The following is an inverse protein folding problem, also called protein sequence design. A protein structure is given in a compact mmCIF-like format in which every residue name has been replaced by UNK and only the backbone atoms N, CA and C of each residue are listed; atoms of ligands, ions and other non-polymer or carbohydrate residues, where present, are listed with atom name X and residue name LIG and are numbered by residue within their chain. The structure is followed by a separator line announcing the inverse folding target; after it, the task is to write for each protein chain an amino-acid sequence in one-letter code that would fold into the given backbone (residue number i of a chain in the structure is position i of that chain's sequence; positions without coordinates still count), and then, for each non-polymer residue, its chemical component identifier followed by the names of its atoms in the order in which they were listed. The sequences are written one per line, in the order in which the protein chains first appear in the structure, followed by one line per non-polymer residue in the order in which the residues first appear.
data_IF_833252362776
#
_entry.id   IF_833252362776
#
_cell.length_a   1.000
_cell.length_b   1.000
_cell.length_c   1.000
_cell.angle_alpha   90.00
_cell.angle_beta   90.00
_cell.angle_gamma   90.00
#
_symmetry.space_group_name_H-M   'P 1'
#
loop_
_entity.id
_entity.type
_entity.pdbx_description
1 polymer ?
#
# COMPACT_ATOMS: atom_id res chain seq x y z
N UNK A 1 -17.99 -5.54 29.60
CA UNK A 1 -16.77 -4.56 28.97
C UNK A 1 -15.64 -5.58 29.36
N UNK A 2 -14.82 -5.93 28.24
CA UNK A 2 -13.49 -6.62 28.56
C UNK A 2 -12.50 -5.33 28.44
N UNK A 3 -12.07 -4.49 29.37
CA UNK A 3 -10.94 -3.97 29.48
C UNK A 3 -9.98 -4.12 28.68
N UNK A 4 -9.52 -4.03 27.70
CA UNK A 4 -8.19 -4.24 26.83
C UNK A 4 -7.13 -3.86 27.46
N UNK A 5 -6.36 -4.71 27.42
CA UNK A 5 -4.78 -4.60 28.42
C UNK A 5 -4.27 -2.91 28.21
N UNK A 6 -4.76 -2.11 28.69
CA UNK A 6 -4.16 -0.79 28.43
C UNK A 6 -2.46 -0.89 29.18
N UNK A 7 -1.51 -0.67 28.31
CA UNK A 7 -0.23 -0.51 29.07
C UNK A 7 -0.85 0.43 29.69
N UNK A 8 0.37 0.44 31.08
CA UNK A 8 0.76 1.48 32.29
C UNK A 8 1.28 2.55 32.27
N UNK A 9 1.10 3.69 32.83
CA UNK A 9 1.88 4.92 32.19
C UNK A 9 3.83 4.68 32.43
N UNK A 10 4.05 4.11 33.30
CA UNK A 10 5.33 4.02 33.18
C UNK A 10 6.11 3.13 32.04
N UNK A 11 4.88 2.15 31.46
CA UNK A 11 5.52 1.44 30.14
C UNK A 11 4.98 2.66 29.18
N UNK A 12 4.10 2.99 29.06
CA UNK A 12 4.40 4.10 27.82
C UNK A 12 5.39 5.32 28.14
N UNK A 13 5.54 6.02 29.24
CA UNK A 13 6.86 6.68 29.75
C UNK A 13 7.88 5.55 28.64
N UNK A 14 8.38 4.59 29.36
CA UNK A 14 9.39 3.94 28.89
C UNK A 14 9.64 3.74 27.13
N UNK A 15 8.62 3.42 27.04
CA UNK A 15 7.91 3.35 25.22
C UNK A 15 8.46 4.80 24.68
N UNK A 16 7.95 6.15 25.05
CA UNK A 16 8.24 7.00 24.13
C UNK A 16 9.95 7.32 24.38
N UNK A 17 10.22 6.92 26.07
CA UNK A 17 11.98 6.87 26.04
C UNK A 17 12.57 6.13 24.83
N UNK A 18 11.95 5.15 24.84
CA UNK A 18 12.82 4.12 23.87
C UNK A 18 12.72 4.83 22.37
N UNK A 19 11.48 5.34 21.74
CA UNK A 19 11.30 6.27 20.69
C UNK A 19 11.76 6.98 20.26
N UNK A 20 12.53 7.66 21.84
CA UNK A 20 13.20 9.52 21.35
C UNK A 20 14.93 9.09 21.38
N UNK A 21 15.09 8.11 22.16
CA UNK A 21 17.01 7.40 21.88
C UNK A 21 16.77 6.81 20.45
N UNK A 22 15.78 6.12 20.13
CA UNK A 22 15.42 5.32 18.87
C UNK A 22 15.67 6.81 17.72
N UNK A 23 15.18 7.54 17.76
CA UNK A 23 15.05 9.19 16.88
C UNK A 23 16.73 9.83 16.65
N UNK A 24 17.03 9.71 18.20
CA UNK A 24 18.59 10.39 18.22
C UNK A 24 19.47 9.28 17.17
N UNK A 25 19.43 8.11 17.98
CA UNK A 25 20.35 7.31 16.86
C UNK A 25 20.42 7.24 15.69
N UNK A 26 18.75 7.24 14.68
CA UNK A 26 18.39 7.34 13.73
C UNK A 26 18.82 8.72 12.95
N UNK A 27 18.71 9.51 13.64
CA UNK A 27 19.22 11.11 13.10
C UNK A 27 20.71 11.22 13.24
N UNK A 28 21.94 10.91 14.15
CA UNK A 28 22.89 10.85 14.01
C UNK A 28 23.69 9.63 12.89
N UNK A 29 22.81 8.56 12.50
CA UNK A 29 23.16 7.75 11.57
C UNK A 29 23.16 8.19 9.90
N UNK A 30 21.92 9.19 10.22
CA UNK A 30 21.44 9.65 8.65
C UNK A 30 21.97 11.24 8.56
N UNK A 31 22.59 11.56 9.65
CA UNK A 31 23.47 12.46 9.68
C UNK A 31 25.42 12.06 8.60
N UNK A 32 25.54 11.14 9.54
CA UNK A 32 26.86 10.52 9.63
C UNK A 32 27.00 10.07 8.03
N UNK A 33 25.43 9.39 7.46
CA UNK A 33 25.22 9.19 6.23
C UNK A 33 25.28 10.35 5.27
N UNK A 34 24.60 11.51 5.53
CA UNK A 34 24.64 12.56 4.78
C UNK A 34 26.07 13.62 4.80
N UNK A 35 27.05 13.72 6.02
CA UNK A 35 28.09 14.28 5.65
C UNK A 35 29.46 13.28 4.58
N UNK A 36 29.03 11.44 4.52
CA UNK A 36 30.07 10.46 3.75
C UNK A 36 29.31 10.77 2.48
N UNK A 37 27.90 11.21 2.22
CA UNK A 37 27.63 11.32 0.45
C UNK A 37 28.09 12.91 0.25
N UNK A 38 28.10 13.50 0.80
CA UNK A 38 28.49 15.33 0.39
C UNK A 38 29.89 15.58 0.57
N UNK A 39 30.32 14.33 1.05
CA UNK A 39 32.31 14.71 0.91
C UNK A 39 32.60 13.38 0.07
N UNK A 40 32.13 12.29 -0.44
CA UNK A 40 32.45 11.37 -0.93
C UNK A 40 31.58 11.01 -2.58
N UNK A 41 30.42 12.07 -2.48
CA UNK A 41 29.41 11.43 -3.47
C UNK A 41 28.44 10.20 -3.01
N UNK A 42 27.34 10.49 -3.74
CA UNK A 42 26.82 8.41 -4.29
C UNK A 42 27.85 7.39 -4.55
N UNK A 43 27.49 6.11 -4.17
CA UNK A 43 28.64 5.27 -4.61
C UNK A 43 28.20 5.71 -6.37
N UNK A 44 28.82 5.13 -7.04
CA UNK A 44 28.34 4.90 -9.04
C UNK A 44 27.09 3.93 -9.06
N UNK A 45 27.30 3.09 -8.35
CA UNK A 45 25.84 2.16 -8.39
C UNK A 45 24.58 2.65 -8.19
N UNK A 46 24.65 4.27 -6.98
CA UNK A 46 23.49 4.35 -6.49
C UNK A 46 23.21 5.27 -7.38
N UNK A 47 22.21 5.29 -8.75
CA UNK A 47 21.87 5.94 -9.65
C UNK A 47 21.05 5.79 -10.16
N UNK A 48 19.99 6.74 -10.36
CA UNK A 48 18.31 6.88 -10.73
C UNK A 48 18.03 5.73 -11.25
N UNK A 49 18.55 5.22 -12.52
CA UNK A 49 18.69 4.46 -13.40
C UNK A 49 18.96 2.46 -12.54
N UNK A 50 19.75 2.69 -12.07
CA UNK A 50 20.22 1.31 -11.27
C UNK A 50 19.08 1.13 -10.00
N UNK A 51 18.50 2.24 -9.68
CA UNK A 51 17.15 2.10 -8.51
C UNK A 51 16.43 1.82 -9.61
N UNK A 52 15.53 2.32 -10.39
CA UNK A 52 14.68 2.48 -11.36
C UNK A 52 14.50 0.67 -11.96
N UNK A 53 15.73 0.33 -12.21
CA UNK A 53 15.85 -1.08 -12.75
C UNK A 53 15.63 -2.32 -11.78
N UNK A 54 15.94 -1.85 -10.67
CA UNK A 54 15.87 -2.75 -9.59
C UNK A 54 14.35 -2.50 -9.09
N UNK A 55 14.06 -1.38 -8.70
CA UNK A 55 12.00 -1.29 -8.87
C UNK A 55 11.48 -2.29 -9.50
N UNK A 56 12.02 -2.13 -10.85
CA UNK A 56 11.08 -2.75 -12.32
C UNK A 56 11.18 -4.48 -11.69
N UNK A 57 11.86 -4.90 -11.16
CA UNK A 57 12.45 -6.62 -11.21
C UNK A 57 11.60 -6.77 -9.89
N UNK A 58 11.39 -6.28 -8.82
CA UNK A 58 10.40 -6.26 -7.59
C UNK A 58 9.05 -6.33 -8.41
N UNK A 59 8.58 -5.45 -9.09
CA UNK A 59 7.13 -4.84 -9.63
C UNK A 59 7.25 -5.83 -10.43
N UNK A 60 7.69 -6.74 -11.82
CA UNK A 60 7.58 -7.78 -12.00
C UNK A 60 7.55 -9.27 -11.16
N UNK A 61 7.95 -9.57 -10.12
CA UNK A 61 8.04 -10.82 -9.29
C UNK A 61 6.57 -10.72 -8.91
N UNK A 62 6.05 -9.49 -8.05
CA UNK A 62 5.12 -9.42 -7.73
C UNK A 62 3.81 -9.36 -8.36
N UNK A 63 3.93 -8.72 -9.72
CA UNK A 63 3.09 -9.09 -10.38
C UNK A 63 3.10 -10.98 -10.95
N UNK A 64 4.38 -11.56 -10.93
CA UNK A 64 3.81 -12.62 -10.98
C UNK A 64 3.33 -13.14 -10.03
N UNK A 65 3.71 -13.05 -9.22
CA UNK A 65 3.00 -13.55 -7.82
C UNK A 65 1.32 -13.41 -7.77
N UNK A 66 0.69 -12.32 -8.06
CA UNK A 66 -0.46 -11.59 -8.05
C UNK A 66 -1.24 -12.81 -8.98
N UNK A 67 -0.29 -13.08 -10.44
CA UNK A 67 -0.91 -14.40 -11.52
C UNK A 67 -1.08 -15.36 -10.56
N UNK A 68 -0.02 -16.04 -9.82
CA UNK A 68 0.24 -17.09 -9.38
C UNK A 68 -1.32 -16.99 -8.42
N UNK A 69 -0.99 -16.17 -7.21
CA UNK A 69 -2.49 -16.78 -6.29
C UNK A 69 -4.05 -16.37 -7.04
N UNK A 70 -3.99 -15.60 -7.91
CA UNK A 70 -4.80 -15.39 -8.87
C UNK A 70 -5.24 -17.09 -9.67
N UNK A 71 -4.46 -17.64 -10.11
CA UNK A 71 -4.78 -18.39 -10.75
C UNK A 71 -5.07 -19.79 -9.70
N UNK A 72 -4.03 -19.77 -8.10
CA UNK A 72 -4.14 -20.86 -7.58
C UNK A 72 -5.69 -20.75 -7.04
N UNK A 73 -6.71 -19.21 -6.94
CA UNK A 73 -7.64 -18.85 -6.36
C UNK A 73 -9.13 -19.61 -7.38
N UNK A 74 -8.45 -19.14 -8.63
CA UNK A 74 -9.68 -20.06 -9.44
C UNK A 74 -9.57 -21.35 -9.42
N UNK A 75 -8.29 -22.15 -9.41
CA UNK A 75 -8.06 -24.22 -9.01
C UNK A 75 -9.06 -24.33 -8.47
N UNK A 76 -9.11 -23.96 -7.02
CA UNK A 76 -9.53 -23.96 -5.43
C UNK A 76 -10.99 -23.71 -5.63
N UNK A 77 -11.23 -22.66 -6.26
CA UNK A 77 -13.15 -22.45 -6.97
C UNK A 77 -13.15 -23.67 -8.00
N UNK A 78 -12.99 -23.94 -8.60
CA UNK A 78 -13.08 -25.67 -9.74
C UNK A 78 -13.22 -26.72 -8.43
N UNK A 79 -12.22 -26.72 -8.02
CA UNK A 79 -12.01 -28.10 -7.04
C UNK A 79 -13.47 -28.52 -6.20
N UNK A 80 -13.42 -26.90 -5.27
CA UNK A 80 -14.64 -26.33 -4.45
C UNK A 80 -15.87 -27.00 -4.67
N UNK A 81 -16.04 -26.19 -6.04
CA UNK A 81 -17.71 -26.54 -6.84
C UNK A 81 -17.64 -28.11 -7.31
N UNK A 82 -16.34 -29.24 -7.55
CA UNK A 82 -16.21 -30.38 -8.00
C UNK A 82 -16.41 -31.66 -6.82
N UNK A 83 -16.01 -31.04 -5.61
CA UNK A 83 -16.68 -32.00 -4.45
C UNK A 83 -17.76 -32.40 -4.20
N UNK A 84 -18.63 -33.58 -4.13
CA UNK A 84 -19.92 -33.80 -3.37
C UNK A 84 -20.21 -33.42 -1.87
N UNK A 85 -21.22 -33.12 -1.61
CA UNK A 85 -21.58 -32.63 -0.61
C UNK A 85 -21.54 -33.35 1.03
N UNK A 86 -21.13 -34.72 0.76
CA UNK A 86 -20.56 -35.55 1.64
C UNK A 86 -19.32 -35.41 2.46
N UNK A 87 -18.87 -34.06 1.72
CA UNK A 87 -16.99 -34.13 2.57
C UNK A 87 -17.12 -33.07 2.93
N UNK A 88 -17.64 -32.70 3.79
CA UNK A 88 -18.27 -31.32 4.49
C UNK A 88 -17.19 -30.64 4.65
N UNK A 89 -16.03 -31.23 5.39
CA UNK A 89 -14.93 -30.79 6.41
C UNK A 89 -13.57 -30.58 5.11
N UNK A 90 -13.52 -30.98 3.79
CA UNK A 90 -13.06 -30.90 2.68
C UNK A 90 -13.44 -29.78 2.09
N UNK A 91 -14.91 -29.51 2.14
CA UNK A 91 -15.22 -28.34 0.91
C UNK A 91 -14.85 -27.19 2.45
N UNK A 92 -15.56 -27.08 3.02
CA UNK A 92 -14.75 -26.09 4.25
C UNK A 92 -13.64 -25.47 3.76
N UNK A 93 -12.20 -26.36 3.98
CA UNK A 93 -10.88 -26.25 3.82
C UNK A 93 -10.68 -25.44 2.68
N UNK A 94 -11.21 -25.79 1.49
CA UNK A 94 -11.00 -25.50 0.19
C UNK A 94 -11.36 -23.90 0.22
N UNK A 95 -12.82 -23.77 0.76
CA UNK A 95 -13.95 -22.28 0.95
C UNK A 95 -12.83 -21.34 1.42
N UNK A 96 -12.05 -21.65 2.32
CA UNK A 96 -11.61 -20.73 3.07
C UNK A 96 -9.70 -20.71 2.40
N UNK A 97 -9.12 -22.07 2.17
CA UNK A 97 -8.17 -21.33 0.84
C UNK A 97 -8.24 -20.37 -0.10
N UNK A 98 -9.69 -20.49 -1.21
CA UNK A 98 -10.09 -19.77 -2.29
C UNK A 98 -10.01 -18.51 -1.38
N UNK A 99 -10.68 -18.17 -0.89
CA UNK A 99 -10.49 -17.23 -0.64
C UNK A 99 -9.80 -15.88 0.32
N UNK A 100 -8.79 -16.89 0.71
CA UNK A 100 -7.49 -16.57 0.81
C UNK A 100 -6.19 -16.49 0.02
N UNK A 101 -6.24 -17.04 -0.73
CA UNK A 101 -5.44 -16.86 -2.08
C UNK A 101 -6.27 -15.60 -3.17
N UNK A 102 -7.58 -15.37 -2.98
CA UNK A 102 -7.87 -14.91 -3.72
C UNK A 102 -7.46 -12.96 -3.30
N UNK A 103 -7.83 -12.69 -1.70
CA UNK A 103 -7.25 -11.69 -1.17
C UNK A 103 -5.80 -11.55 -1.07
N UNK A 104 -4.82 -12.33 -1.04
CA UNK A 104 -3.51 -12.51 -1.37
C UNK A 104 -3.09 -11.74 -2.63
N UNK A 105 -4.00 -12.37 -3.78
CA UNK A 105 -3.92 -11.80 -5.59
C UNK A 105 -4.29 -10.23 -5.14
N UNK A 106 -5.05 -10.01 -4.57
CA UNK A 106 -5.56 -8.32 -4.36
C UNK A 106 -4.67 -7.88 -3.61
N UNK A 107 -4.11 -7.97 -2.54
CA UNK A 107 -2.91 -7.35 -2.05
C UNK A 107 -1.68 -7.15 -3.05
N UNK A 108 -1.15 -8.33 -3.36
CA UNK A 108 -0.51 -8.30 -4.57
C UNK A 108 -0.41 -7.25 -5.67
N UNK A 109 -1.12 -7.14 -6.08
CA UNK A 109 -2.31 -6.64 -6.90
C UNK A 109 -1.76 -4.62 -6.57
N UNK A 110 -2.56 -4.72 -5.43
CA UNK A 110 -2.35 -3.10 -4.96
C UNK A 110 -1.29 -2.75 -4.42
N UNK A 111 -0.34 -3.85 -4.33
CA UNK A 111 1.28 -3.18 -4.32
C UNK A 111 1.82 -3.24 -5.72
N UNK A 112 1.66 -3.58 -6.62
CA UNK A 112 2.12 -3.81 -7.89
C UNK A 112 2.06 -2.81 -8.56
N UNK A 113 0.56 -2.43 -8.24
CA UNK A 113 -0.11 -1.43 -9.16
C UNK A 113 0.92 0.02 -8.40
N UNK A 114 1.24 0.06 -7.64
CA UNK A 114 0.75 1.49 -6.53
C UNK A 114 3.00 1.37 -7.47
N UNK A 115 3.41 0.12 -7.33
CA UNK A 115 5.04 0.29 -7.41
C UNK A 115 5.26 0.68 -9.11
N UNK A 116 4.17 -0.14 -10.15
CA UNK A 116 4.37 0.44 -11.08
C UNK A 116 3.80 2.46 -12.00
N UNK A 117 3.13 2.63 -10.45
CA UNK A 117 3.06 4.00 -11.03
C UNK A 117 3.98 4.93 -10.54
N UNK A 118 4.66 4.83 -9.17
CA UNK A 118 5.75 5.24 -8.66
C UNK A 118 7.25 4.86 -9.93
N UNK A 119 7.00 3.71 -10.47
CA UNK A 119 8.03 3.48 -11.59
C UNK A 119 7.99 4.74 -12.89
N UNK A 120 6.59 4.28 -13.01
CA UNK A 120 6.07 5.56 -13.80
C UNK A 120 6.16 7.08 -13.88
N UNK A 121 5.74 7.40 -12.72
CA UNK A 121 6.34 9.20 -12.11
C UNK A 121 7.75 9.26 -12.31
N UNK A 122 8.63 8.27 -11.58
CA UNK A 122 9.90 8.21 -11.51
C UNK A 122 10.65 8.18 -13.19
N UNK A 123 10.41 7.19 -14.02
CA UNK A 123 10.78 7.38 -15.39
C UNK A 123 10.38 8.24 -16.49
N UNK A 124 9.53 8.52 -15.96
CA UNK A 124 8.87 9.70 -17.35
C UNK A 124 9.60 11.01 -16.49
N UNK A 125 10.18 11.94 -17.91
CA UNK A 125 10.55 13.09 -17.70
C UNK A 125 10.18 14.13 -18.87
N UNK A 126 9.88 15.35 -18.76
CA UNK A 126 10.74 16.02 -19.96
C UNK A 126 11.16 17.15 -19.53
N UNK A 127 12.51 17.11 -20.36
CA UNK A 127 13.14 18.34 -20.51
C UNK A 127 12.61 19.11 -21.58
N UNK A 128 12.83 20.22 -20.99
CA UNK A 128 12.78 21.76 -21.83
C UNK A 128 14.08 22.28 -22.31
N UNK A 129 14.35 21.85 -23.30
CA UNK A 129 14.85 22.99 -24.01
C UNK A 129 14.64 24.48 -24.86
N UNK A 130 15.74 24.94 -25.72
CA UNK A 130 15.03 26.66 -25.60
C UNK A 130 14.83 26.70 -26.60
N UNK A 131 14.40 25.83 -27.64
CA UNK A 131 13.30 25.52 -28.99
C UNK A 131 12.37 24.58 -28.78
N UNK A 132 12.66 23.70 -27.74
CA UNK A 132 12.03 22.09 -27.93
C UNK A 132 11.67 21.46 -26.45
N UNK A 133 10.31 20.30 -26.81
CA UNK A 133 10.71 19.74 -25.20
C UNK A 133 10.39 17.92 -25.56
N UNK A 134 11.46 16.90 -24.79
CA UNK A 134 11.67 16.01 -25.39
C UNK A 134 11.42 15.28 -24.33
N UNK A 135 10.27 14.45 -24.41
CA UNK A 135 10.00 13.40 -23.63
C UNK A 135 10.40 12.51 -23.42
N UNK A 136 11.19 11.93 -22.22
CA UNK A 136 11.88 10.76 -22.20
C UNK A 136 10.97 9.78 -20.92
N UNK A 137 11.33 8.55 -21.43
CA UNK A 137 10.35 7.48 -20.34
C UNK A 137 11.13 5.91 -20.87
N UNK A 138 10.74 5.28 -20.40
CA UNK A 138 11.44 3.92 -20.63
C UNK A 138 9.69 2.85 -21.29
N UNK A 139 10.05 2.66 -22.26
CA UNK A 139 9.36 1.41 -22.97
C UNK A 139 8.80 0.14 -21.78
N UNK A 140 9.39 -0.24 -21.24
CA UNK A 140 9.25 -1.49 -20.15
C UNK A 140 7.95 -0.60 -18.86
N UNK A 141 8.39 0.54 -18.60
CA UNK A 141 7.18 1.48 -17.90
C UNK A 141 5.58 1.11 -18.40
N UNK A 142 5.96 1.63 -19.85
CA UNK A 142 4.34 1.46 -20.17
C UNK A 142 3.44 0.23 -20.55
N UNK A 143 4.96 -0.73 -20.44
CA UNK A 143 4.62 -2.35 -20.91
C UNK A 143 3.98 -2.87 -19.64
N UNK A 144 4.40 -2.45 -18.21
CA UNK A 144 3.95 -2.57 -17.06
C UNK A 144 2.76 -2.24 -16.82
N UNK A 145 2.56 -0.75 -17.22
CA UNK A 145 1.40 0.14 -17.39
C UNK A 145 -0.12 -0.77 -17.99
N UNK A 146 0.09 -1.23 -19.07
CA UNK A 146 -0.95 -2.07 -19.43
C UNK A 146 -0.75 -3.62 -19.12
N UNK A 147 0.09 -3.58 -18.39
CA UNK A 147 -0.18 -5.32 -17.93
C UNK A 147 -1.08 -4.82 -16.76
N UNK A 148 -0.78 -3.80 -15.90
CA UNK A 148 -1.88 -3.81 -14.91
C UNK A 148 -2.88 -3.60 -15.00
N UNK A 149 -3.22 -2.63 -16.21
CA UNK A 149 -4.88 -2.54 -16.68
C UNK A 149 -5.78 -4.02 -17.06
N UNK A 150 -4.45 -4.99 -17.94
CA UNK A 150 -5.22 -6.33 -18.12
C UNK A 150 -5.26 -6.78 -16.57
N UNK A 151 -4.41 -7.01 -15.68
CA UNK A 151 -4.24 -7.61 -14.25
C UNK A 151 -5.76 -6.76 -13.67
N UNK A 152 -6.18 -6.13 -13.34
CA UNK A 152 -6.95 -5.33 -12.77
C UNK A 152 -8.24 -6.26 -13.23
N UNK A 153 -8.52 -5.96 -14.73
CA UNK A 153 -9.62 -6.99 -14.96
C UNK A 153 -9.70 -8.31 -15.01
N UNK A 154 -8.43 -8.72 -15.26
CA UNK A 154 -8.53 -10.47 -14.39
C UNK A 154 -8.67 -10.32 -12.73
N UNK A 155 -8.39 -9.63 -12.17
CA UNK A 155 -8.73 -9.33 -10.22
C UNK A 155 -9.89 -9.05 -10.20
N UNK A 156 -11.00 -8.17 -11.03
CA UNK A 156 -12.18 -8.01 -10.74
C UNK A 156 -12.47 -9.30 -11.40
N UNK A 157 -12.34 -9.99 -12.47
CA UNK A 157 -13.10 -10.56 -13.32
C UNK A 157 -13.30 -11.82 -12.22
N UNK A 158 -12.20 -12.45 -11.39
CA UNK A 158 -12.11 -13.53 -10.52
C UNK A 158 -12.79 -13.03 -9.32
N UNK A 159 -12.58 -11.64 -8.75
CA UNK A 159 -13.32 -11.45 -7.78
C UNK A 159 -14.84 -11.84 -7.64
N UNK A 160 -15.41 -10.93 -8.57
CA UNK A 160 -17.19 -11.27 -8.99
C UNK A 160 -16.98 -12.91 -9.12
N UNK A 161 -16.20 -13.69 -9.84
CA UNK A 161 -16.70 -14.64 -10.06
C UNK A 161 -16.57 -16.19 -8.48
N UNK A 162 -15.64 -15.42 -7.54
CA UNK A 162 -15.15 -16.09 -6.24
C UNK A 162 -16.20 -15.60 -5.15
N UNK A 163 -17.03 -14.55 -5.34
CA UNK A 163 -17.48 -13.93 -4.19
C UNK A 163 -19.12 -13.54 -4.92
N UNK A 164 -19.28 -14.23 -5.92
CA UNK A 164 -20.86 -14.51 -6.48
C UNK A 164 -21.20 -12.90 -6.12
N UNK A 165 -20.55 -11.25 -6.50
CA UNK A 165 -20.91 -10.47 -6.53
C UNK A 165 -20.38 -9.78 -7.83
N UNK A 166 -21.67 -8.85 -8.58
CA UNK A 166 -21.13 -7.83 -9.39
C UNK A 166 -20.75 -7.04 -9.01
N UNK A 167 -19.50 -6.72 -9.10
CA UNK A 167 -18.84 -5.24 -9.00
C UNK A 167 -17.98 -4.96 -10.53
N UNK A 168 -18.75 -2.91 -10.14
CA UNK A 168 -17.56 -2.54 -11.44
C UNK A 168 -16.74 -2.23 -11.60
N UNK A 169 -16.31 -2.23 -13.04
CA UNK A 169 -14.62 -1.95 -13.06
C UNK A 169 -14.19 -0.89 -12.70
N UNK A 170 -14.72 0.38 -12.00
CA UNK A 170 -14.67 1.73 -11.74
C UNK A 170 -15.61 1.45 -10.40
N UNK A 171 -15.30 1.02 -9.66
CA UNK A 171 -16.51 0.80 -8.24
C UNK A 171 -16.68 1.93 -7.63
N UNK A 172 -17.70 2.60 -7.19
CA UNK A 172 -17.97 3.42 -6.15
C UNK A 172 -17.56 3.19 -5.02
N UNK A 173 -17.40 4.34 -4.03
CA UNK A 173 -17.04 3.68 -2.74
C UNK A 173 -18.41 3.60 -2.36
N UNK A 174 -19.47 3.30 -2.74
CA UNK A 174 -20.50 3.39 -2.30
C UNK A 174 -20.76 1.51 -2.77
N UNK A 175 -20.40 1.12 -4.18
CA UNK A 175 -20.60 -0.32 -4.30
C UNK A 175 -20.11 -1.31 -3.58
N UNK A 176 -18.50 -0.56 -3.24
CA UNK A 176 -17.56 -1.16 -2.38
C UNK A 176 -18.15 -1.21 -1.12
N UNK A 177 -18.84 -0.47 -0.40
CA UNK A 177 -19.79 -0.77 1.06
C UNK A 177 -20.27 -1.53 0.52
N UNK A 178 -21.20 -1.65 -0.17
CA UNK A 178 -22.53 -2.99 -0.74
C UNK A 178 -21.71 -4.26 -0.58
N UNK A 179 -20.59 -4.30 -1.77
CA UNK A 179 -20.09 -5.25 -2.07
C UNK A 179 -19.56 -6.30 -0.55
N UNK A 180 -19.14 -5.26 0.22
CA UNK A 180 -18.31 -5.52 2.14
C UNK A 180 -19.37 -5.80 2.98
N UNK A 181 -21.04 -5.16 2.56
CA UNK A 181 -22.24 -6.01 3.33
C UNK A 181 -22.58 -7.19 2.99
N UNK A 182 -22.45 -7.67 2.16
CA UNK A 182 -22.65 -9.08 1.54
C UNK A 182 -21.91 -9.90 1.73
N UNK A 183 -20.62 -10.05 2.60
CA UNK A 183 -19.47 -10.62 3.06
C UNK A 183 -20.04 -10.96 4.21
N UNK A 184 -19.45 -12.05 4.89
CA UNK A 184 -19.81 -12.37 5.99
C UNK A 184 -19.49 -11.74 7.25
N UNK A 185 -20.26 -11.83 8.30
CA UNK A 185 -20.12 -11.06 9.24
C UNK A 185 -18.59 -10.75 9.91
N UNK A 186 -17.70 -12.31 10.11
CA UNK A 186 -16.72 -12.09 10.66
C UNK A 186 -15.69 -11.28 9.88
N UNK A 187 -15.51 -11.76 8.67
CA UNK A 187 -15.01 -10.76 7.33
C UNK A 187 -14.90 -9.51 7.94
N UNK A 188 -16.43 -9.34 7.00
CA UNK A 188 -16.72 -7.66 8.12
C UNK A 188 -16.60 -6.88 8.76
N UNK A 189 -16.22 -8.17 10.28
CA UNK A 189 -15.50 -7.00 11.30
C UNK A 189 -14.65 -7.26 11.76
N UNK A 190 -13.73 -7.88 10.86
CA UNK A 190 -12.07 -8.30 10.55
C UNK A 190 -11.82 -7.22 9.96
N UNK A 191 -12.05 -6.76 8.62
CA UNK A 191 -11.85 -5.07 7.51
C UNK A 191 -12.19 -4.25 8.23
N UNK A 192 -13.44 -4.32 9.33
CA UNK A 192 -13.43 -2.51 9.60
C UNK A 192 -12.34 -2.81 11.16
N UNK A 193 -12.08 -3.62 11.64
CA UNK A 193 -10.90 -3.64 12.58
C UNK A 193 -10.04 -2.96 12.08
N UNK A 194 -9.04 -4.21 11.28
CA UNK A 194 -8.11 -3.35 10.79
C UNK A 194 -7.99 -2.13 9.66
N UNK A 195 -9.13 -1.98 8.75
CA UNK A 195 -9.00 -0.66 8.48
C UNK A 195 -8.78 0.67 9.59
N UNK A 196 -9.99 0.77 10.68
CA UNK A 196 -9.80 1.28 12.04
C UNK A 196 -8.68 1.37 12.11
N UNK A 197 -7.43 0.52 12.28
CA UNK A 197 -6.17 0.53 13.38
C UNK A 197 -5.33 0.76 11.42
N UNK A 198 -5.24 0.89 10.52
CA UNK A 198 -4.60 1.43 9.51
C UNK A 198 -4.72 3.19 9.40
N UNK A 199 -5.81 3.36 9.10
CA UNK A 199 -6.35 5.08 9.16
C UNK A 199 -5.72 5.46 10.91
N UNK A 200 -5.93 5.06 11.71
CA UNK A 200 -5.21 5.64 13.48
C UNK A 200 -3.69 5.21 12.78
N UNK A 201 -3.02 4.25 12.60
CA UNK A 201 -1.69 4.24 12.57
C UNK A 201 -0.84 4.98 11.39
N UNK A 202 -1.57 5.30 10.05
CA UNK A 202 -1.34 6.15 9.66
C UNK A 202 -1.62 7.87 9.81
N UNK A 203 -2.34 7.84 10.45
CA UNK A 203 -2.80 9.47 10.99
C UNK A 203 -1.80 9.46 12.51
N UNK A 204 -1.66 8.78 13.38
CA UNK A 204 -0.65 9.26 14.55
C UNK A 204 0.71 8.42 14.37
N UNK A 205 0.89 8.06 13.77
CA UNK A 205 2.44 7.30 13.32
C UNK A 205 2.90 7.83 12.52
N UNK A 206 2.67 7.26 10.95
CA UNK A 206 2.85 7.34 9.70
C UNK A 206 3.43 9.06 9.34
N UNK A 207 1.97 9.28 9.10
CA UNK A 207 2.35 10.80 8.75
C UNK A 207 3.35 11.51 9.58
N UNK A 208 3.22 12.03 10.77
CA UNK A 208 4.09 12.48 11.42
C UNK A 208 5.51 12.06 11.23
N UNK A 209 5.95 10.87 11.17
CA UNK A 209 6.84 10.04 10.85
C UNK A 209 7.42 10.43 9.23
N UNK A 210 6.60 10.61 8.29
CA UNK A 210 7.49 11.43 7.40
C UNK A 210 7.57 12.77 7.38
N UNK A 211 6.94 13.99 8.33
CA UNK A 211 7.15 14.67 8.41
C UNK A 211 8.88 14.71 9.34
N UNK A 212 9.14 13.98 9.80
CA UNK A 212 10.57 13.92 10.51
C UNK A 212 11.75 13.48 9.23
N UNK A 213 10.94 12.80 8.73
CA UNK A 213 11.90 11.73 7.26
C UNK A 213 11.81 12.95 6.54
N UNK A 214 10.85 13.47 6.10
CA UNK A 214 11.27 14.77 5.02
C UNK A 214 12.38 16.01 5.38
N UNK A 215 11.95 16.52 6.48
CA UNK A 215 12.88 17.48 7.45
C UNK A 215 14.58 16.39 7.29
N UNK A 216 14.89 15.44 7.59
CA UNK A 216 15.96 15.12 7.64
C UNK A 216 16.53 14.82 5.96
N UNK A 217 15.41 14.06 5.21
CA UNK A 217 15.72 14.23 3.53
C UNK A 217 16.50 15.78 3.14
N UNK A 218 15.70 16.97 3.45
CA UNK A 218 15.72 18.38 3.22
C UNK A 218 17.08 18.75 3.91
N UNK A 219 17.61 18.70 4.56
CA UNK A 219 18.98 18.56 5.34
C UNK A 219 20.27 17.92 4.53
N UNK A 220 19.73 16.70 3.90
CA UNK A 220 20.78 15.79 3.55
C UNK A 220 21.37 16.47 1.79
N UNK A 221 19.91 16.80 1.21
CA UNK A 221 19.96 17.18 -0.29
C UNK A 221 20.23 19.38 -0.22
N UNK A 222 20.28 19.31 1.40
CA UNK A 222 20.00 21.34 0.97
C UNK A 222 19.58 21.97 -0.03
N UNK A 223 18.25 21.22 0.09
CA UNK A 223 17.34 21.27 -0.78
C UNK A 223 15.32 21.21 -0.37
N UNK A 224 14.58 22.93 -0.13
CA UNK A 224 13.48 22.67 0.37
C UNK A 224 12.57 21.54 0.04
N UNK A 225 12.20 20.95 0.10
CA UNK A 225 11.05 19.77 0.17
C UNK A 225 9.48 20.40 -0.17
N UNK A 226 9.33 21.29 -0.25
CA UNK A 226 8.08 22.64 0.06
C UNK A 226 6.96 21.19 -0.24
N UNK A 227 6.86 21.02 -1.84
CA UNK A 227 5.47 20.04 -2.07
C UNK A 227 5.71 18.49 -1.25
N UNK A 228 6.46 18.44 -0.69
CA UNK A 228 6.20 17.31 -0.33
C UNK A 228 5.69 17.24 1.07
N UNK A 229 5.58 18.41 1.96
CA UNK A 229 5.28 18.86 2.92
C UNK A 229 4.04 19.44 2.74
N UNK A 230 3.52 19.97 1.69
CA UNK A 230 2.01 20.46 1.56
C UNK A 230 1.63 18.76 1.31
N UNK A 231 1.76 17.88 0.59
CA UNK A 231 0.87 16.80 0.29
C UNK A 231 0.72 15.94 1.64
N UNK A 232 2.01 16.08 2.46
CA UNK A 232 1.63 15.56 3.49
C UNK A 232 0.85 15.62 4.81
N UNK A 233 0.98 17.12 5.00
CA UNK A 233 0.16 18.29 5.50
C UNK A 233 -1.45 18.45 4.95
N UNK A 234 -1.84 17.89 3.43
CA UNK A 234 -2.84 17.84 2.68
C UNK A 234 -3.59 16.00 3.58
N UNK A 235 -3.32 15.49 2.94
CA UNK A 235 -3.91 14.04 3.59
C UNK A 235 -3.50 13.80 5.35
N UNK A 236 -2.90 14.58 6.28
CA UNK A 236 -3.22 14.37 7.22
C UNK A 236 -3.92 15.82 8.28
N UNK A 237 -4.75 16.56 7.64
CA UNK A 237 -5.42 17.47 7.90
C UNK A 237 -7.15 16.55 6.75
N UNK A 238 -6.84 15.96 5.83
CA UNK A 238 -7.95 15.59 5.06
C UNK A 238 -8.64 14.24 6.07
N UNK A 239 -7.87 13.43 6.58
CA UNK A 239 -8.13 12.23 7.68
C UNK A 239 -8.50 12.86 9.05
N UNK A 240 -8.38 14.16 9.57
CA UNK A 240 -8.90 14.20 10.87
C UNK A 240 -10.13 15.29 10.63
N UNK A 241 -10.02 15.43 9.21
CA UNK A 241 -11.41 16.49 8.72
C UNK A 241 -12.70 15.43 8.97
N UNK A 242 -12.24 14.45 7.92
CA UNK A 242 -13.24 13.33 7.71
C UNK A 242 -13.53 12.52 8.73
N UNK A 243 -12.63 12.35 10.03
CA UNK A 243 -13.14 11.76 11.04
C UNK A 243 -14.48 13.04 11.77
N UNK A 244 -14.36 13.90 11.53
CA UNK A 244 -15.77 15.09 12.48
C UNK A 244 -16.73 14.62 11.80
N UNK A 245 -16.82 13.83 10.80
CA UNK A 245 -18.48 13.54 10.13
C UNK A 245 -18.64 12.09 10.84
N UNK A 246 -17.74 11.65 11.53
CA UNK A 246 -18.01 10.13 12.39
C UNK A 246 -18.43 10.77 13.41
N UNK A 247 -17.88 12.17 14.07
CA UNK A 247 -19.05 12.57 15.50
C UNK A 247 -20.20 12.77 15.25
N UNK A 248 -20.61 13.61 14.49
CA UNK A 248 -22.13 14.52 13.86
C UNK A 248 -22.65 13.46 13.66
N UNK A 249 -22.23 12.27 12.94
CA UNK A 249 -23.09 11.32 12.72
C UNK A 249 -23.79 10.43 13.76
N UNK A 250 -22.81 10.02 14.49
CA UNK A 250 -22.87 9.07 15.45
C UNK A 250 -23.60 10.10 16.84
N UNK A 251 -23.28 11.26 17.27
CA UNK A 251 -23.33 11.84 18.95
C UNK A 251 -24.29 12.66 18.45
N UNK A 252 -25.25 12.45 17.81
CA UNK A 252 -26.76 13.78 16.95
C UNK A 252 -27.11 14.36 18.40
#
# INVERSE_FOLDING_TARGET
MKQGKQLTTKQRWVRNLIYLLSGAIFGAFCGFFGVLISKFGLPSFVTLDNFLFCLRIITFVIFAGTVYFGLKANQTHKLYHSISDEDEERADELNMKMYRNLEYAIIMFNVAASLTLLNLGLGFGVAFLEESAIMYGSIFDLVFYVVLLVAQIFIMKLTQKIRDYQLSAFATVKEMKDFMEAMDEGEKQANYEMSFQIVFTLNQIVLPGLYLFLFVLSMLLQERQIMAFLVVAFLHIYINVMQVRMVRRYFK
#
